data_IF_709021259822
#
_entry.id   IF_709021259822
#
_cell.length_a   1.000
_cell.length_b   1.000
_cell.length_c   1.000
_cell.angle_alpha   90.00
_cell.angle_beta   90.00
_cell.angle_gamma   90.00
#
_symmetry.space_group_name_H-M   'P 1'
#
loop_
_entity.id
_entity.type
_entity.pdbx_description
1 polymer ?
#
# COMPACT_ATOMS: atom_id res chain seq x y z
N UNK A 1 11.11 9.14 -16.70
CA UNK A 1 10.12 8.54 -15.76
C UNK A 1 10.32 9.17 -14.62
N UNK A 2 9.77 10.41 -14.36
CA UNK A 2 9.79 11.19 -12.39
C UNK A 2 9.77 10.49 -11.99
N UNK A 3 10.77 10.06 -11.10
CA UNK A 3 10.17 10.12 -9.35
C UNK A 3 9.47 10.86 -8.86
N UNK A 4 8.12 11.09 -8.92
CA UNK A 4 7.50 11.83 -8.25
C UNK A 4 7.61 11.08 -6.95
N UNK A 5 8.14 12.16 -5.85
CA UNK A 5 8.35 11.86 -4.27
C UNK A 5 6.97 12.16 -3.79
N UNK A 6 5.88 10.41 -4.16
CA UNK A 6 4.61 10.57 -3.36
C UNK A 6 4.87 11.04 -1.82
N UNK A 7 5.17 12.64 -1.35
CA UNK A 7 5.27 12.35 0.07
C UNK A 7 4.27 12.36 1.17
N UNK A 8 3.60 10.75 1.16
CA UNK A 8 2.31 10.43 2.12
C UNK A 8 2.93 10.62 3.71
N UNK A 9 2.46 11.05 4.76
CA UNK A 9 3.67 11.33 6.11
C UNK A 9 3.09 10.02 6.71
N UNK A 10 4.38 10.26 7.75
CA UNK A 10 4.43 8.48 8.38
C UNK A 10 3.21 8.51 9.39
N UNK A 11 2.28 7.49 9.36
CA UNK A 11 1.19 7.38 10.59
C UNK A 11 1.70 6.58 11.79
N UNK A 12 1.77 6.91 12.52
CA UNK A 12 2.52 6.69 13.95
C UNK A 12 1.36 5.81 15.01
N UNK A 13 0.22 5.77 14.28
CA UNK A 13 -0.91 5.50 15.57
C UNK A 13 -1.97 6.51 15.99
N UNK A 14 -1.61 7.73 15.67
CA UNK A 14 -2.07 9.19 15.80
C UNK A 14 -2.83 10.15 15.01
N UNK A 15 -3.42 11.00 15.41
CA UNK A 15 -4.23 11.56 14.25
C UNK A 15 -5.27 11.25 13.51
N UNK A 16 -5.60 11.73 12.35
CA UNK A 16 -6.59 11.86 11.73
C UNK A 16 -6.42 10.19 10.38
N UNK A 17 -6.68 9.24 11.18
CA UNK A 17 -6.18 8.00 10.14
C UNK A 17 -7.33 7.91 8.41
N UNK A 18 -8.61 8.24 9.06
CA UNK A 18 -8.90 8.22 7.77
C UNK A 18 -8.46 9.32 5.95
N UNK A 19 -7.62 10.59 6.84
CA UNK A 19 -7.25 11.34 5.81
C UNK A 19 -5.57 11.29 5.26
N UNK A 20 -4.69 10.56 6.53
CA UNK A 20 -3.90 9.55 5.90
C UNK A 20 -4.02 8.23 5.12
N UNK A 21 -5.65 7.35 4.86
CA UNK A 21 -5.69 6.21 4.42
C UNK A 21 -5.97 7.08 3.46
N UNK A 22 -6.50 7.96 2.80
CA UNK A 22 -7.14 8.31 1.65
C UNK A 22 -5.48 9.41 0.97
N UNK A 23 -5.03 9.41 1.78
CA UNK A 23 -3.36 9.89 0.95
C UNK A 23 -2.73 9.25 0.19
N UNK A 24 -2.78 8.19 1.49
CA UNK A 24 -2.16 6.43 1.00
C UNK A 24 -2.60 5.75 -0.27
N UNK A 25 -3.55 6.06 -0.55
CA UNK A 25 -4.98 5.51 -1.54
C UNK A 25 -4.87 6.08 -2.70
N UNK A 26 -4.75 7.43 -3.00
CA UNK A 26 -4.31 8.30 -3.68
C UNK A 26 -2.94 8.43 -4.72
N UNK A 27 -2.22 7.68 -3.50
CA UNK A 27 -1.01 7.67 -3.97
C UNK A 27 -0.43 6.55 -4.51
N UNK A 28 -0.92 5.43 -4.04
CA UNK A 28 -1.04 3.98 -4.74
C UNK A 28 -1.71 4.24 -6.05
N UNK A 29 -2.51 5.08 -6.06
CA UNK A 29 -3.60 5.09 -7.53
C UNK A 29 -2.79 5.83 -8.51
N UNK A 30 -2.02 6.83 -7.77
CA UNK A 30 -1.12 7.44 -8.76
C UNK A 30 0.04 6.63 -9.46
N UNK A 31 0.61 5.48 -8.44
CA UNK A 31 1.68 4.62 -8.66
C UNK A 31 1.12 3.42 -9.60
N UNK A 32 -0.01 3.27 -10.22
CA UNK A 32 -1.15 2.21 -10.73
C UNK A 32 -0.99 0.92 -9.72
N UNK A 33 -0.80 1.43 -8.48
CA UNK A 33 -0.97 0.24 -7.84
C UNK A 33 -2.19 -0.64 -6.87
N UNK A 34 -3.01 0.30 -6.82
CA UNK A 34 -4.42 0.65 -6.35
C UNK A 34 -5.50 -0.88 -6.20
N UNK A 35 -4.56 -1.63 -7.48
CA UNK A 35 -6.13 -2.87 -7.83
C UNK A 35 -5.37 -4.07 -6.93
N UNK A 36 -4.03 -3.69 -6.04
CA UNK A 36 -3.54 -4.81 -5.23
C UNK A 36 -4.49 -4.41 -3.96
N UNK A 37 -5.40 -3.37 -3.41
CA UNK A 37 -6.21 -2.85 -2.44
C UNK A 37 -7.43 -4.07 -2.59
N UNK A 38 -7.67 -4.07 -3.72
CA UNK A 38 -8.96 -5.44 -3.99
C UNK A 38 -8.44 -6.59 -3.28
N UNK A 39 -9.63 -7.12 -2.75
CA UNK A 39 -9.65 -8.64 -1.99
C UNK A 39 -9.11 -9.92 -2.99
N UNK A 40 -9.16 -9.06 -4.27
CA UNK A 40 -9.23 -10.90 -5.26
C UNK A 40 -8.73 -10.52 -6.42
N UNK A 41 -7.55 -11.06 -6.91
CA UNK A 41 -6.54 -10.95 -8.19
C UNK A 41 -7.74 -10.98 -9.31
N UNK A 42 -7.44 -9.92 -10.42
CA UNK A 42 -8.66 -9.93 -11.07
C UNK A 42 -8.01 -11.39 -12.34
N UNK A 43 -9.43 -11.72 -13.15
CA UNK A 43 -9.16 -13.25 -13.27
C UNK A 43 -8.14 -13.32 -14.79
N UNK A 44 -8.18 -11.73 -15.35
CA UNK A 44 -7.27 -11.98 -16.31
C UNK A 44 -5.95 -11.60 -15.84
N UNK A 45 -5.81 -10.99 -14.99
CA UNK A 45 -4.05 -10.88 -14.71
C UNK A 45 -3.11 -12.25 -14.57
N UNK A 46 -2.44 -12.36 -15.23
CA UNK A 46 -1.00 -13.34 -14.62
C UNK A 46 -0.39 -12.87 -13.55
N UNK A 47 -0.43 -14.35 -12.52
CA UNK A 47 -0.14 -14.31 -11.59
C UNK A 47 1.40 -13.45 -10.74
N UNK A 48 2.08 -13.88 -11.62
CA UNK A 48 3.45 -13.14 -11.58
C UNK A 48 3.47 -11.73 -11.21
N UNK A 49 2.63 -11.01 -12.20
CA UNK A 49 2.19 -9.67 -12.31
C UNK A 49 1.50 -8.77 -11.30
N UNK A 50 0.19 -9.60 -11.07
CA UNK A 50 -0.30 -9.50 -9.67
C UNK A 50 0.54 -9.69 -8.29
N UNK A 51 1.13 -10.70 -8.21
CA UNK A 51 2.51 -10.82 -7.05
C UNK A 51 3.60 -9.62 -6.96
N UNK A 52 3.91 -9.20 -7.86
CA UNK A 52 4.67 -8.35 -8.02
C UNK A 52 4.08 -6.87 -7.82
N UNK A 53 2.70 -6.29 -8.31
CA UNK A 53 2.07 -5.47 -7.98
C UNK A 53 1.54 -5.57 -6.26
N UNK A 54 1.16 -6.50 -5.94
CA UNK A 54 0.71 -6.77 -4.73
C UNK A 54 1.96 -6.52 -3.77
N UNK A 55 3.68 -6.83 -4.06
CA UNK A 55 4.24 -6.30 -3.24
C UNK A 55 4.21 -4.97 -3.61
N UNK A 56 4.69 -4.45 -4.22
CA UNK A 56 4.86 -3.12 -4.43
C UNK A 56 4.20 -2.50 -3.44
N UNK A 57 2.28 -2.86 -3.53
CA UNK A 57 1.58 -2.20 -2.79
C UNK A 57 2.05 -2.08 -1.22
N UNK A 58 2.29 -3.86 -0.97
CA UNK A 58 2.67 -3.93 0.64
C UNK A 58 4.00 -3.19 0.92
N UNK A 59 4.69 -2.75 0.48
CA UNK A 59 5.89 -2.17 0.27
C UNK A 59 5.70 -0.75 0.77
N UNK A 60 4.92 -0.20 -0.50
CA UNK A 60 4.39 1.18 -0.11
C UNK A 60 3.41 1.61 0.92
N UNK A 61 2.65 1.09 1.07
CA UNK A 61 1.88 0.97 2.72
C UNK A 61 3.14 0.83 3.39
N UNK A 62 3.46 0.10 3.99
CA UNK A 62 4.79 -0.28 5.25
C UNK A 62 5.50 0.74 5.53
N UNK A 63 5.69 1.95 3.51
CA UNK A 63 6.78 2.90 3.77
C UNK A 63 5.98 4.06 4.37
N UNK A 64 4.71 4.01 4.58
CA UNK A 64 3.61 4.78 5.43
C UNK A 64 3.54 4.73 6.71
N UNK A 65 3.81 4.08 7.05
CA UNK A 65 3.82 3.39 8.21
C UNK A 65 5.24 3.04 9.35
N UNK A 66 5.04 3.85 10.78
CA UNK A 66 5.91 3.70 11.57
C UNK A 66 7.13 2.46 12.18
N UNK A 67 7.66 2.73 13.18
CA UNK A 67 8.01 0.82 12.98
C UNK A 67 7.15 0.45 14.19
N UNK A 68 7.04 1.14 14.86
CA UNK A 68 6.11 0.65 15.86
C UNK A 68 4.81 -0.18 15.42
N UNK A 69 4.20 0.94 14.68
CA UNK A 69 2.92 0.15 13.79
C UNK A 69 2.73 -1.02 12.97
N UNK A 70 4.18 -1.22 12.23
CA UNK A 70 4.78 -2.44 11.07
C UNK A 70 4.53 -3.59 12.18
N UNK A 71 5.05 -3.58 13.37
CA UNK A 71 5.21 -5.02 13.87
C UNK A 71 3.96 -5.65 13.96
N UNK A 72 2.77 -5.35 14.29
CA UNK A 72 1.43 -5.92 13.93
C UNK A 72 1.20 -6.63 12.27
N UNK A 73 1.66 -5.87 11.85
CA UNK A 73 1.87 -6.62 9.71
C UNK A 73 2.72 -7.46 9.40
N UNK A 74 3.71 -7.85 10.19
CA UNK A 74 5.05 -7.89 9.87
C UNK A 74 5.02 -9.27 8.95
N UNK A 75 4.14 -10.03 8.93
CA UNK A 75 3.47 -11.35 8.02
C UNK A 75 2.58 -11.17 6.91
N UNK A 76 1.90 -10.20 7.13
CA UNK A 76 1.42 -10.01 6.71
C UNK A 76 1.84 -9.86 4.84
N UNK A 77 1.10 -10.24 3.92
CA UNK A 77 1.41 -10.47 2.15
C UNK A 77 0.83 -9.75 2.13
N UNK A 78 -0.95 -9.60 1.91
CA UNK A 78 -1.53 -9.28 1.14
C UNK A 78 -1.92 -8.06 1.49
N UNK A 79 -1.92 -6.86 0.28
CA UNK A 79 -1.42 -5.45 0.36
C UNK A 79 -3.21 -4.99 0.82
N UNK A 80 -4.69 -5.44 0.68
CA UNK A 80 -5.61 -5.30 1.16
C UNK A 80 -6.02 -5.80 2.29
N UNK A 81 -4.96 -6.70 3.89
CA UNK A 81 -5.36 -7.05 4.64
C UNK A 81 -4.40 -5.77 5.50
N UNK A 82 -3.48 -4.65 4.69
CA UNK A 82 -2.83 -4.26 5.46
C UNK A 82 -3.02 -2.60 5.51
#
# INVERSE_FOLDING_TARGET
MSNANFSVELFDGSGHFGMWQGEVLDSLFQQGLDIAIEEEKPADMVEKDWRTINRMTCSTIRSCISREQKYAYKNETSASKL
#
